data_IF_942707204896
#
_entry.id   IF_942707204896
#
_cell.length_a   1.000
_cell.length_b   1.000
_cell.length_c   1.000
_cell.angle_alpha   90.00
_cell.angle_beta   90.00
_cell.angle_gamma   90.00
#
_symmetry.space_group_name_H-M   'P 1'
#
loop_
_entity.id
_entity.type
_entity.pdbx_description
1 polymer ?
#
# COMPACT_ATOMS: atom_id res chain seq x y z
N UNK A 1 14.24 39.35 12.61
CA UNK A 1 12.51 39.24 12.14
C UNK A 1 12.66 37.57 12.45
N UNK A 2 11.41 36.98 13.19
CA UNK A 2 11.06 35.49 13.17
C UNK A 2 10.35 35.50 11.38
N UNK A 3 10.81 34.68 10.79
CA UNK A 3 9.88 34.62 9.54
C UNK A 3 8.53 33.87 9.93
N UNK A 4 7.88 34.61 10.13
CA UNK A 4 5.62 33.82 10.55
C UNK A 4 5.32 33.39 8.99
N UNK A 5 6.32 32.67 8.53
CA UNK A 5 5.78 32.20 7.60
C UNK A 5 4.71 30.14 8.35
N UNK A 6 3.54 30.25 8.04
CA UNK A 6 3.18 28.78 8.72
C UNK A 6 3.20 27.70 7.75
N UNK A 7 3.77 27.06 8.64
CA UNK A 7 4.55 25.36 8.15
C UNK A 7 3.71 25.07 7.24
N UNK A 8 4.37 24.56 5.57
CA UNK A 8 3.40 23.64 4.89
C UNK A 8 3.41 23.01 5.77
N UNK A 9 1.82 22.33 5.77
CA UNK A 9 1.35 20.93 6.37
C UNK A 9 0.44 20.39 5.75
N UNK A 10 0.08 20.85 4.40
CA UNK A 10 -0.60 19.89 3.33
C UNK A 10 -0.14 19.30 1.97
N UNK A 11 -0.61 18.65 1.15
CA UNK A 11 -0.18 17.94 -0.10
C UNK A 11 -1.39 18.29 -0.42
N UNK A 12 -1.21 18.28 -2.09
CA UNK A 12 -2.35 17.95 -2.94
C UNK A 12 -2.01 17.22 -4.12
N UNK A 13 -3.23 16.26 -3.96
CA UNK A 13 -3.01 15.31 -5.54
C UNK A 13 -4.37 15.85 -6.39
N UNK A 14 -3.63 15.77 -7.57
CA UNK A 14 -4.40 16.02 -8.41
C UNK A 14 -4.82 14.99 -9.29
N UNK A 15 -6.35 14.73 -9.14
CA UNK A 15 -6.61 13.51 -10.26
C UNK A 15 -7.35 13.88 -11.82
N UNK A 16 -6.63 13.13 -12.42
CA UNK A 16 -6.92 13.35 -14.09
C UNK A 16 -7.17 11.51 -14.50
N UNK A 17 -8.57 12.55 -15.07
CA UNK A 17 -8.97 11.16 -16.04
C UNK A 17 -8.53 11.34 -18.17
N UNK A 18 -8.25 10.61 -18.57
CA UNK A 18 -8.22 10.63 -20.05
C UNK A 18 -9.87 10.79 -20.42
N UNK A 19 -10.18 9.76 -20.01
CA UNK A 19 -12.21 9.76 -20.33
C UNK A 19 -12.51 10.00 -19.28
N UNK A 20 -13.71 10.96 -19.08
CA UNK A 20 -14.50 11.22 -18.26
C UNK A 20 -15.57 9.69 -17.86
N UNK A 21 -15.52 8.83 -19.46
CA UNK A 21 -16.80 7.59 -19.31
C UNK A 21 -16.29 6.44 -19.01
N UNK A 22 -14.54 6.46 -19.13
CA UNK A 22 -14.04 4.94 -18.97
C UNK A 22 -13.33 5.41 -17.55
N UNK A 23 -13.70 6.58 -16.21
CA UNK A 23 -12.95 6.81 -15.53
C UNK A 23 -13.66 5.52 -14.27
N UNK A 24 -12.51 4.65 -13.68
CA UNK A 24 -12.86 3.71 -12.50
C UNK A 24 -12.25 4.60 -11.65
N UNK A 25 -13.47 5.39 -10.61
CA UNK A 25 -13.20 5.81 -9.30
C UNK A 25 -14.27 4.86 -8.17
N UNK A 26 -13.69 4.25 -7.62
CA UNK A 26 -14.53 3.58 -6.71
C UNK A 26 -14.21 4.01 -4.90
N UNK A 27 -15.58 4.49 -4.00
CA UNK A 27 -15.81 5.16 -3.18
C UNK A 27 -15.19 4.35 -2.31
N UNK A 28 -13.90 4.79 -1.52
CA UNK A 28 -13.43 4.13 -0.30
C UNK A 28 -13.89 4.98 1.09
N UNK A 29 -13.78 4.12 2.22
CA UNK A 29 -13.90 4.09 3.16
C UNK A 29 -12.88 4.03 4.40
N UNK A 30 -12.43 4.60 4.83
CA UNK A 30 -11.51 4.40 6.62
C UNK A 30 -12.28 4.31 7.66
N UNK A 31 -11.39 3.40 8.67
CA UNK A 31 -12.12 3.59 9.92
C UNK A 31 -12.39 4.77 10.83
N UNK A 32 -13.15 4.39 11.52
CA UNK A 32 -14.18 4.97 12.27
C UNK A 32 -12.70 5.55 13.85
N UNK A 33 -12.67 6.74 13.51
CA UNK A 33 -12.01 7.52 14.75
C UNK A 33 -12.18 7.37 16.09
N UNK A 34 -11.43 6.55 16.52
CA UNK A 34 -11.69 6.36 17.96
C UNK A 34 -11.05 6.86 19.09
N UNK A 35 -11.23 7.06 20.19
CA UNK A 35 -10.78 7.57 21.53
C UNK A 35 -9.09 6.22 21.95
N UNK A 36 -7.90 6.68 21.81
CA UNK A 36 -6.84 5.65 21.93
C UNK A 36 -7.24 4.25 23.90
N UNK A 37 -8.10 5.17 24.60
CA UNK A 37 -8.50 4.89 25.97
C UNK A 37 -9.23 3.77 26.12
N UNK A 38 -10.40 4.36 25.43
CA UNK A 38 -11.66 3.51 26.02
C UNK A 38 -12.20 3.37 24.70
N UNK A 39 -11.88 3.12 23.15
CA UNK A 39 -12.13 2.68 22.29
C UNK A 39 -13.62 3.69 22.12
N UNK A 40 -13.91 4.69 22.51
CA UNK A 40 -15.52 5.38 22.24
C UNK A 40 -15.23 5.88 20.55
N UNK A 41 -16.03 5.90 19.91
CA UNK A 41 -16.48 6.80 18.90
C UNK A 41 -16.16 7.91 18.82
N UNK A 42 -15.35 8.71 18.63
CA UNK A 42 -14.53 10.08 18.33
C UNK A 42 -15.92 11.06 17.81
N UNK A 43 -16.37 10.66 16.83
CA UNK A 43 -17.77 11.57 16.02
C UNK A 43 -19.04 11.12 16.71
N UNK A 44 -19.64 11.94 17.28
CA UNK A 44 -21.43 12.20 17.43
C UNK A 44 -21.69 12.52 16.19
N UNK A 45 -22.53 11.17 15.55
CA UNK A 45 -23.33 11.32 14.44
C UNK A 45 -24.92 12.21 15.08
N UNK A 46 -24.89 12.41 15.95
CA UNK A 46 -26.31 13.20 16.40
C UNK A 46 -27.51 12.63 16.40
N UNK A 47 -27.34 10.88 16.68
CA UNK A 47 -28.12 9.88 17.55
C UNK A 47 -28.82 8.97 16.18
N UNK A 48 -27.84 9.18 14.87
CA UNK A 48 -28.56 8.53 14.01
C UNK A 48 -27.32 7.38 13.53
N UNK A 49 -27.08 6.97 14.86
CA UNK A 49 -26.00 5.51 14.85
C UNK A 49 -26.28 4.61 14.10
N UNK A 50 -27.70 4.20 14.20
CA UNK A 50 -28.38 3.20 13.25
C UNK A 50 -28.22 3.02 12.18
N UNK A 51 -28.09 4.34 11.27
CA UNK A 51 -27.16 4.43 9.96
C UNK A 51 -25.83 4.16 9.68
N UNK A 52 -24.89 4.43 10.76
CA UNK A 52 -23.70 4.16 10.45
C UNK A 52 -23.28 3.06 9.49
N UNK A 53 -22.34 3.38 8.45
CA UNK A 53 -21.93 2.65 8.49
C UNK A 53 -20.83 1.55 9.23
N UNK A 54 -20.69 0.24 9.12
CA UNK A 54 -19.99 -0.52 10.49
C UNK A 54 -18.69 -0.01 10.58
N UNK A 55 -17.74 -0.21 9.52
CA UNK A 55 -16.52 0.13 8.73
C UNK A 55 -16.22 1.45 9.52
N UNK A 56 -16.95 2.32 8.61
CA UNK A 56 -16.38 3.86 8.63
C UNK A 56 -17.42 4.78 7.06
N UNK A 57 -17.07 5.81 7.54
CA UNK A 57 -17.47 6.90 6.68
C UNK A 57 -16.88 7.05 5.14
N UNK A 58 -17.54 7.39 4.08
CA UNK A 58 -16.50 7.27 2.95
C UNK A 58 -15.85 8.61 3.02
N UNK A 59 -14.62 8.34 2.39
CA UNK A 59 -13.42 9.39 1.99
C UNK A 59 -14.17 10.66 2.14
N UNK A 60 -13.42 11.48 2.26
CA UNK A 60 -14.10 12.85 1.79
C UNK A 60 -12.62 13.41 0.48
N UNK A 61 -12.65 14.35 -0.18
CA UNK A 61 -11.37 15.03 -0.80
C UNK A 61 -10.42 15.60 0.15
N UNK A 62 -10.16 15.94 1.35
CA UNK A 62 -9.86 16.38 2.74
C UNK A 62 -8.91 14.82 3.60
N UNK A 63 -8.33 14.53 3.40
CA UNK A 63 -7.49 13.25 4.24
C UNK A 63 -6.70 13.62 5.12
N UNK A 64 -7.24 13.56 6.47
CA UNK A 64 -6.70 13.93 7.61
C UNK A 64 -5.99 12.60 8.38
N UNK A 65 -6.17 11.29 8.38
CA UNK A 65 -5.63 9.87 8.25
C UNK A 65 -4.56 10.02 8.01
N UNK A 66 -3.62 10.13 6.98
CA UNK A 66 -2.67 9.50 6.64
C UNK A 66 -1.67 10.49 7.23
N UNK A 67 -0.68 10.39 7.94
CA UNK A 67 0.50 11.20 8.24
C UNK A 67 2.11 10.98 7.15
N UNK A 68 2.51 12.00 7.49
CA UNK A 68 3.95 11.51 6.59
C UNK A 68 4.54 10.97 7.64
N UNK A 69 5.59 10.04 6.89
CA UNK A 69 6.86 9.08 7.62
C UNK A 69 8.03 10.05 8.47
N UNK A 70 7.31 10.36 9.83
CA UNK A 70 8.16 11.34 10.82
C UNK A 70 8.91 10.51 11.12
N UNK A 71 9.62 9.25 11.73
CA UNK A 71 10.21 8.76 12.16
C UNK A 71 11.75 8.17 11.06
N UNK A 72 13.09 8.64 11.32
CA UNK A 72 13.63 7.89 10.69
C UNK A 72 14.12 6.73 10.26
N UNK A 73 13.51 5.86 11.66
CA UNK A 73 13.39 4.18 11.93
C UNK A 73 12.79 4.01 10.86
N UNK A 74 11.40 4.76 9.83
CA UNK A 74 10.61 3.59 8.88
C UNK A 74 10.88 4.69 7.73
N UNK A 75 12.00 5.73 7.51
CA UNK A 75 12.49 5.97 6.25
C UNK A 75 13.10 5.13 5.97
N UNK A 76 13.64 5.49 4.62
CA UNK A 76 14.73 5.20 3.67
C UNK A 76 15.61 5.71 3.51
N UNK A 77 16.34 6.00 2.17
CA UNK A 77 17.66 7.01 2.55
C UNK A 77 16.87 7.88 1.55
N UNK A 78 15.66 7.98 1.19
CA UNK A 78 15.15 8.83 0.08
C UNK A 78 14.63 9.93 0.58
N UNK A 79 14.61 11.05 0.11
CA UNK A 79 14.41 12.23 1.82
C UNK A 79 12.52 12.62 1.16
N UNK A 80 12.41 12.29 0.09
CA UNK A 80 10.27 12.66 -0.40
C UNK A 80 10.18 11.27 0.19
N UNK A 81 10.15 9.94 1.13
CA UNK A 81 9.44 8.89 0.79
C UNK A 81 7.74 9.18 1.20
N UNK A 82 7.09 8.66 0.11
CA UNK A 82 5.52 8.90 0.91
C UNK A 82 5.23 7.50 1.66
N UNK A 83 4.07 7.28 2.35
CA UNK A 83 3.78 6.55 3.12
C UNK A 83 2.73 5.06 2.18
N UNK A 84 3.24 4.05 2.22
CA UNK A 84 3.17 3.21 1.03
C UNK A 84 1.24 3.59 1.19
N UNK A 85 0.29 2.94 2.32
CA UNK A 85 -0.85 3.07 2.87
C UNK A 85 -1.57 3.86 1.79
N UNK A 86 -0.98 5.19 1.84
CA UNK A 86 -1.45 6.71 0.80
C UNK A 86 -1.56 6.23 -0.66
N UNK A 87 -0.47 5.42 -1.52
CA UNK A 87 -0.65 5.42 -2.67
C UNK A 87 -1.34 3.90 -2.93
N UNK A 88 -1.62 2.68 -1.79
CA UNK A 88 -2.64 1.73 -1.65
C UNK A 88 -4.24 2.22 -1.89
N UNK A 89 -4.34 3.33 -0.91
CA UNK A 89 -5.74 4.07 -1.42
C UNK A 89 -6.05 4.37 -2.48
N UNK A 90 -5.03 5.53 -3.00
CA UNK A 90 -4.82 6.05 -4.29
C UNK A 90 -5.29 4.73 -5.60
N UNK A 91 -4.61 3.46 -5.53
CA UNK A 91 -4.71 2.54 -6.37
C UNK A 91 -5.76 1.80 -6.13
N UNK A 92 -6.10 1.38 -4.62
CA UNK A 92 -7.53 0.74 -4.70
C UNK A 92 -9.05 1.94 -5.50
N UNK A 93 -8.48 2.99 -5.23
CA UNK A 93 -9.88 4.14 -5.38
C UNK A 93 -9.70 3.86 -7.32
N UNK A 94 -8.73 3.66 -8.01
CA UNK A 94 -8.78 3.80 -9.42
C UNK A 94 -8.44 2.68 -10.67
N UNK A 95 -7.98 1.86 -9.49
CA UNK A 95 -7.32 0.42 -10.58
C UNK A 95 -8.33 -0.84 -10.14
N UNK A 96 -8.11 -2.19 -10.74
CA UNK A 96 -8.48 -3.49 -10.55
C UNK A 96 -7.43 -4.71 -10.41
N UNK A 97 -7.32 -5.63 -9.85
CA UNK A 97 -6.72 -6.83 -10.24
C UNK A 97 -6.04 -7.06 -11.23
N UNK A 98 -4.80 -7.39 -10.98
CA UNK A 98 -4.43 -7.26 -12.41
C UNK A 98 -3.82 -6.24 -13.34
N UNK A 99 -4.43 -5.05 -13.23
CA UNK A 99 -3.89 -3.94 -13.95
C UNK A 99 -2.58 -3.31 -13.90
N UNK A 100 -2.28 -2.33 -14.89
CA UNK A 100 -0.74 -1.85 -14.40
C UNK A 100 -0.73 0.00 -13.89
N UNK A 101 -0.03 -0.16 -12.70
CA UNK A 101 0.00 1.20 -12.13
C UNK A 101 1.70 1.66 -12.81
N UNK A 102 1.33 2.59 -13.37
CA UNK A 102 3.19 3.26 -14.02
C UNK A 102 3.06 4.56 -12.86
N UNK A 103 4.28 4.13 -12.78
CA UNK A 103 5.25 5.06 -11.83
C UNK A 103 6.54 6.06 -12.65
N UNK A 104 6.65 7.06 -13.08
CA UNK A 104 7.47 7.63 -14.03
C UNK A 104 8.95 8.21 -13.28
N UNK A 105 8.75 8.24 -11.85
CA UNK A 105 9.39 9.15 -10.84
C UNK A 105 9.40 7.94 -9.55
N UNK A 106 9.70 6.71 -9.54
CA UNK A 106 9.39 5.96 -9.02
C UNK A 106 10.32 5.82 -7.62
N UNK A 107 11.42 6.13 -7.44
CA UNK A 107 12.18 6.46 -6.31
C UNK A 107 13.05 5.29 -5.93
N UNK A 108 12.37 5.14 -4.37
CA UNK A 108 12.78 3.82 -4.05
C UNK A 108 11.25 2.97 -4.14
N UNK A 109 10.64 3.00 -4.65
CA UNK A 109 9.47 1.91 -5.39
C UNK A 109 8.56 2.39 -4.24
N UNK A 110 7.88 3.04 -3.68
CA UNK A 110 7.10 3.43 -2.76
C UNK A 110 5.33 2.75 -3.56
N UNK A 111 5.22 3.64 -4.92
CA UNK A 111 4.01 3.39 -5.84
C UNK A 111 3.56 1.24 -6.21
N UNK A 112 5.53 0.91 -6.56
CA UNK A 112 5.39 -0.41 -7.10
C UNK A 112 4.90 -1.39 -5.83
N UNK A 113 5.84 -1.13 -4.60
CA UNK A 113 5.54 -1.80 -3.27
C UNK A 113 3.76 -1.93 -3.18
N UNK A 114 2.80 -0.70 -3.31
CA UNK A 114 1.67 -0.50 -2.65
C UNK A 114 1.06 -1.48 -4.22
N UNK A 115 1.26 -1.30 -5.60
CA UNK A 115 0.74 -2.57 -6.97
C UNK A 115 1.05 -3.59 -6.38
N UNK A 116 2.01 -3.71 -6.13
CA UNK A 116 2.23 -5.71 -5.61
C UNK A 116 1.56 -5.84 -4.35
N UNK A 117 1.40 -5.47 -3.91
CA UNK A 117 0.39 -5.64 -1.97
C UNK A 117 -0.95 -6.01 -2.54
N UNK A 118 -1.15 -5.00 -3.87
CA UNK A 118 -2.62 -4.74 -4.15
C UNK A 118 -3.23 -5.99 -4.88
N UNK A 119 -2.23 -6.74 -5.72
CA UNK A 119 -2.40 -7.84 -6.65
C UNK A 119 -2.28 -7.38 -7.93
N UNK A 120 -1.43 -5.59 -8.24
CA UNK A 120 -1.24 -4.94 -9.36
C UNK A 120 -0.63 -5.31 -10.02
N UNK A 121 -0.19 -5.31 -11.24
CA UNK A 121 1.39 -5.03 -12.04
C UNK A 121 1.57 -3.47 -11.99
N UNK A 122 3.29 -3.38 -12.34
CA UNK A 122 3.69 -1.82 -11.83
C UNK A 122 4.82 -1.84 -12.77
N UNK A 123 5.15 -0.77 -13.22
CA UNK A 123 6.12 -0.44 -14.12
C UNK A 123 6.52 0.72 -13.32
N UNK A 124 7.66 1.09 -13.41
CA UNK A 124 8.87 1.91 -12.45
C UNK A 124 10.14 2.62 -13.00
N UNK A 125 10.08 3.49 -13.20
CA UNK A 125 11.09 4.38 -13.69
C UNK A 125 11.84 4.95 -12.95
N UNK A 126 13.29 5.05 -12.57
CA UNK A 126 13.96 5.79 -11.56
C UNK A 126 15.73 5.96 -12.34
N UNK A 127 16.25 6.88 -12.26
CA UNK A 127 17.49 7.62 -12.94
C UNK A 127 18.19 7.31 -11.99
N UNK A 128 18.44 7.54 -10.91
CA UNK A 128 18.97 6.84 -9.56
C UNK A 128 19.21 5.16 -9.05
N UNK A 129 20.75 5.23 -9.85
CA UNK A 129 20.89 3.22 -9.61
C UNK A 129 21.03 2.65 -8.15
N UNK A 130 21.40 3.62 -7.39
CA UNK A 130 21.07 3.64 -5.54
C UNK A 130 19.93 3.25 -5.16
N UNK A 131 18.73 4.38 -6.05
CA UNK A 131 17.19 4.15 -5.14
C UNK A 131 16.40 2.87 -6.06
N UNK A 132 17.15 2.41 -7.53
CA UNK A 132 17.11 1.24 -7.96
C UNK A 132 16.81 0.17 -7.26
N UNK A 133 18.61 0.18 -6.64
CA UNK A 133 19.15 -1.01 -5.89
C UNK A 133 17.70 -1.51 -4.36
N UNK A 134 17.37 0.08 -4.04
CA UNK A 134 17.11 -0.12 -2.68
C UNK A 134 15.55 -0.82 -3.11
N UNK A 135 15.16 -0.08 -3.94
CA UNK A 135 13.56 -0.35 -4.84
C UNK A 135 13.50 -1.80 -4.58
N UNK A 136 14.08 -2.67 -5.99
CA UNK A 136 14.55 -3.86 -5.72
C UNK A 136 14.52 -4.76 -4.81
N UNK A 137 15.26 -4.65 -3.74
CA UNK A 137 15.53 -4.97 -2.79
C UNK A 137 14.32 -5.02 -2.00
N UNK A 138 13.61 -3.94 -1.51
CA UNK A 138 12.42 -4.15 -1.24
C UNK A 138 11.07 -5.19 -2.12
N UNK A 139 11.32 -4.88 -3.31
CA UNK A 139 10.13 -5.13 -3.82
C UNK A 139 10.37 -6.95 -3.78
N UNK A 140 11.58 -7.62 -3.59
CA UNK A 140 12.15 -8.59 -3.22
C UNK A 140 11.52 -9.18 -2.47
N UNK A 141 11.48 -8.58 -0.98
CA UNK A 141 10.71 -9.48 0.24
C UNK A 141 8.97 -8.82 -0.21
N UNK A 142 8.47 -8.42 -0.53
CA UNK A 142 7.25 -8.06 -0.74
C UNK A 142 5.93 -8.99 -1.52
N UNK A 143 4.93 -9.33 -0.81
CA UNK A 143 3.94 -10.57 -1.72
C UNK A 143 2.43 -9.77 -1.84
N UNK A 144 2.17 -10.12 -3.02
CA UNK A 144 0.61 -9.65 -2.92
C UNK A 144 -0.24 -10.31 -2.05
N UNK A 145 -0.22 -9.67 -0.71
CA UNK A 145 -0.96 -10.39 0.49
C UNK A 145 -1.84 -9.03 0.92
N UNK A 146 -2.20 -8.06 0.79
CA UNK A 146 -3.29 -7.38 1.25
C UNK A 146 -4.28 -7.11 1.03
N UNK A 147 -4.89 -8.79 1.54
CA UNK A 147 -6.25 -8.84 0.94
C UNK A 147 -6.86 -9.69 1.92
N UNK A 148 -8.27 -9.53 2.08
CA UNK A 148 -9.24 -10.70 3.15
C UNK A 148 -9.62 -11.62 2.45
N UNK A 149 -9.32 -12.71 2.26
CA UNK A 149 -10.32 -13.68 1.24
C UNK A 149 -10.00 -13.68 -0.20
N UNK A 150 -10.93 -12.50 -0.68
CA UNK A 150 -10.82 -12.17 -2.26
C UNK A 150 -10.57 -10.57 -2.45
N UNK A 151 -11.25 -10.17 -1.23
CA UNK A 151 -11.01 -9.02 -1.44
C UNK A 151 -10.06 -7.93 -1.01
N UNK A 152 -9.35 -6.60 -1.82
CA UNK A 152 -8.09 -6.18 -1.41
C UNK A 152 -8.13 -5.27 -0.59
N UNK A 153 -7.60 -5.01 0.51
CA UNK A 153 -7.58 -4.06 1.35
C UNK A 153 -6.36 -3.50 1.64
N UNK A 154 -6.19 -2.18 2.28
CA UNK A 154 -5.02 -1.37 2.76
C UNK A 154 -4.46 -1.45 4.06
N UNK A 155 -3.83 -1.51 4.13
CA UNK A 155 -3.16 -2.33 5.78
C UNK A 155 -2.18 -1.11 6.00
N UNK A 156 -1.87 -0.66 7.38
CA UNK A 156 -0.89 0.26 8.26
C UNK A 156 -0.52 -0.77 9.50
N UNK A 157 0.31 -1.48 9.66
CA UNK A 157 0.97 -1.94 10.90
C UNK A 157 -0.48 -2.90 11.66
N UNK A 158 -0.70 -3.63 10.93
CA UNK A 158 -1.91 -4.46 11.25
C UNK A 158 -3.14 -4.14 11.09
N UNK A 159 -3.04 -3.18 11.05
CA UNK A 159 -4.81 -2.42 10.93
C UNK A 159 -5.20 -2.37 9.75
N UNK A 160 -6.44 -2.45 9.00
CA UNK A 160 -7.28 -1.59 7.57
C UNK A 160 -7.42 -0.69 7.79
N UNK A 161 -6.65 0.24 7.00
CA UNK A 161 -6.97 1.58 7.06
C UNK A 161 -7.94 2.10 5.49
N UNK A 162 -8.09 1.27 4.72
CA UNK A 162 -8.67 1.53 3.37
C UNK A 162 -9.71 0.48 2.96
N UNK A 163 -10.94 0.53 2.80
CA UNK A 163 -11.22 -0.65 2.03
C UNK A 163 -12.42 0.16 1.01
N UNK A 164 -12.85 -0.46 -0.31
CA UNK A 164 -14.00 -0.23 -1.09
C UNK A 164 -15.43 -0.21 -0.22
N UNK A 165 -16.16 0.56 -0.75
CA UNK A 165 -17.53 0.76 -0.17
C UNK A 165 -18.05 -0.59 -0.89
N UNK A 166 -18.34 -0.54 -2.95
CA UNK A 166 -18.49 -1.83 -3.26
C UNK A 166 -18.05 -3.61 -2.51
N UNK A 167 -16.94 -3.62 -1.99
CA UNK A 167 -16.27 -4.63 -1.43
C UNK A 167 -17.10 -5.03 0.35
N UNK A 168 -17.81 -4.38 0.97
CA UNK A 168 -18.00 -4.17 2.09
C UNK A 168 -18.98 -5.55 2.46
N UNK A 169 -19.72 -5.76 1.62
CA UNK A 169 -20.66 -7.02 1.93
C UNK A 169 -19.97 -8.31 1.89
N UNK A 170 -19.03 -8.33 0.96
CA UNK A 170 -18.05 -9.53 0.79
C UNK A 170 -17.19 -9.92 2.21
N UNK A 171 -16.36 -8.51 2.64
CA UNK A 171 -15.47 -8.10 3.68
C UNK A 171 -16.17 -8.22 4.73
N UNK A 172 -17.60 -7.74 5.18
CA UNK A 172 -18.11 -7.90 6.53
C UNK A 172 -18.17 -9.49 7.09
N UNK A 173 -18.38 -10.66 6.16
CA UNK A 173 -18.34 -11.64 6.51
C UNK A 173 -16.97 -12.17 7.29
N UNK A 174 -15.98 -11.40 7.24
CA UNK A 174 -15.00 -11.58 7.87
C UNK A 174 -14.77 -10.32 9.10
N UNK A 175 -15.71 -10.01 9.42
CA UNK A 175 -15.45 -8.51 10.67
C UNK A 175 -16.89 -9.43 11.96
N UNK A 176 -16.61 -9.28 12.77
CA UNK A 176 -17.47 -9.62 14.39
C UNK A 176 -17.73 -8.38 14.85
N UNK A 177 -19.47 -8.33 14.23
CA UNK A 177 -19.95 -6.82 14.13
C UNK A 177 -20.73 -7.06 15.02
N UNK A 178 -20.82 -5.96 16.22
CA UNK A 178 -21.92 -5.43 17.13
C UNK A 178 -22.96 -6.51 17.23
N UNK A 179 -23.70 -6.70 18.24
CA UNK A 179 -25.38 -7.35 18.25
C UNK A 179 -26.24 -6.04 17.55
N UNK A 180 -25.79 -5.31 18.16
CA UNK A 180 -27.34 -3.60 17.78
C UNK A 180 -26.01 -2.19 17.51
N UNK A 181 -26.84 -2.08 16.35
CA UNK A 181 -26.05 -0.99 15.95
C UNK A 181 -25.23 0.38 16.55
N UNK A 182 -26.56 0.79 17.71
CA UNK A 182 -26.13 1.39 18.41
C UNK A 182 -24.56 1.18 19.18
N UNK A 183 -24.64 0.00 19.40
CA UNK A 183 -23.35 -0.26 20.61
C UNK A 183 -22.20 -0.19 19.96
N UNK A 184 -21.72 0.23 18.33
CA UNK A 184 -20.84 0.86 17.38
C UNK A 184 -19.97 1.99 18.26
N UNK A 185 -20.59 2.51 19.62
CA UNK A 185 -19.94 3.65 20.00
C UNK A 185 -18.65 2.79 20.93
N UNK A 186 -19.27 2.24 21.75
CA UNK A 186 -17.82 1.44 22.58
C UNK A 186 -17.58 -0.25 21.75
N UNK A 187 -17.98 -0.86 21.15
CA UNK A 187 -18.11 -1.88 20.28
C UNK A 187 -16.94 -2.03 19.17
N UNK A 188 -15.92 -1.89 19.11
CA UNK A 188 -15.19 -1.85 17.80
C UNK A 188 -15.49 -3.06 16.35
N UNK A 189 -15.60 -3.25 16.03
CA UNK A 189 -15.68 -4.45 14.88
C UNK A 189 -14.24 -4.74 15.08
N UNK A 190 -14.17 -6.20 14.98
CA UNK A 190 -12.58 -6.98 14.65
C UNK A 190 -12.65 -7.88 13.51
N UNK A 191 -11.68 -7.97 13.32
CA UNK A 191 -11.61 -9.36 12.11
C UNK A 191 -11.80 -10.71 13.38
N UNK A 192 -12.77 -11.74 12.45
CA UNK A 192 -12.61 -12.88 13.05
C UNK A 192 -11.62 -13.77 13.14
N UNK A 193 -10.52 -13.56 12.28
CA UNK A 193 -8.82 -14.23 12.36
C UNK A 193 -7.71 -13.39 12.07
N UNK A 194 -7.22 -12.96 13.47
CA UNK A 194 -6.20 -12.43 12.96
C UNK A 194 -4.80 -11.88 12.69
N UNK A 195 -5.23 -13.32 11.86
CA UNK A 195 -3.60 -13.66 10.45
C UNK A 195 -3.87 -13.61 9.69
N UNK A 196 -5.06 -12.69 8.85
CA UNK A 196 -4.83 -12.68 7.62
C UNK A 196 -3.96 -11.53 6.79
N UNK A 197 -3.47 -10.77 7.59
CA UNK A 197 -2.36 -9.59 6.71
C UNK A 197 -1.05 -10.26 6.86
N UNK A 198 -0.12 -10.70 6.88
CA UNK A 198 1.53 -11.44 6.48
C UNK A 198 1.48 -10.34 6.18
N UNK A 199 2.43 -9.73 7.43
CA UNK A 199 3.57 -8.47 7.34
C UNK A 199 5.06 -9.64 6.69
N UNK A 200 5.97 -8.75 5.97
CA UNK A 200 6.89 -9.19 6.09
C UNK A 200 7.71 -9.16 7.33
N UNK A 201 8.63 -10.10 7.74
CA UNK A 201 8.83 -10.41 9.19
C UNK A 201 9.78 -8.81 9.09
N UNK A 202 9.70 -8.41 10.43
CA UNK A 202 10.21 -7.29 11.15
C UNK A 202 12.12 -7.87 10.86
N UNK A 203 13.12 -7.33 9.87
CA UNK A 203 14.03 -7.44 9.84
C UNK A 203 14.78 -6.74 10.99
N UNK A 204 15.00 -7.46 11.92
CA UNK A 204 16.07 -7.66 12.84
C UNK A 204 17.55 -6.33 12.36
N UNK A 205 17.65 -5.45 13.00
CA UNK A 205 18.89 -4.76 12.04
C UNK A 205 20.16 -5.48 12.35
N UNK A 206 20.72 -6.33 11.46
CA UNK A 206 21.77 -7.14 11.56
C UNK A 206 21.84 -7.84 10.73
N UNK A 207 22.08 -8.16 9.60
CA UNK A 207 22.87 -9.11 8.44
C UNK A 207 23.26 -8.73 7.13
N UNK A 208 24.43 -7.45 7.32
CA UNK A 208 24.82 -7.10 5.88
C UNK A 208 25.89 -8.19 5.27
N UNK A 209 26.52 -8.97 6.62
CA UNK A 209 27.16 -9.94 5.67
C UNK A 209 26.97 -11.34 5.28
N UNK A 210 25.08 -11.39 5.55
CA UNK A 210 24.42 -12.35 4.35
C UNK A 210 24.08 -12.11 3.13
N UNK A 211 23.60 -10.92 2.94
CA UNK A 211 23.11 -10.64 2.03
C UNK A 211 24.41 -10.46 0.86
N UNK A 212 25.40 -10.53 0.88
CA UNK A 212 26.85 -10.03 -0.21
C UNK A 212 27.14 -12.20 -0.28
N UNK A 213 26.95 -13.27 0.51
CA UNK A 213 27.14 -14.29 0.23
C UNK A 213 25.90 -14.81 -0.68
N UNK A 214 24.75 -14.41 -0.79
CA UNK A 214 23.78 -14.37 -1.71
C UNK A 214 23.99 -14.07 -2.86
N UNK A 215 24.60 -12.69 -3.24
CA UNK A 215 24.84 -12.32 -4.21
C UNK A 215 26.10 -12.43 -4.86
N UNK A 216 27.05 -13.14 -4.29
CA UNK A 216 28.47 -14.09 -4.81
C UNK A 216 28.32 -15.70 -5.27
N UNK A 217 26.78 -15.79 -4.82
CA UNK A 217 26.36 -17.16 -5.04
C UNK A 217 25.61 -17.43 -6.78
N UNK A 218 24.97 -16.31 -6.61
CA UNK A 218 24.13 -16.00 -8.03
C UNK A 218 24.78 -15.58 -9.34
N UNK A 219 25.98 -14.69 -9.06
CA UNK A 219 27.05 -14.34 -10.39
C UNK A 219 27.26 -15.82 -10.80
N UNK A 220 27.37 -16.90 -9.80
CA UNK A 220 28.13 -18.18 -10.27
C UNK A 220 26.83 -19.22 -10.99
N UNK A 221 25.73 -18.64 -10.99
CA UNK A 221 24.65 -19.43 -12.31
C UNK A 221 24.49 -18.73 -13.20
N UNK A 222 24.80 -17.49 -13.49
CA UNK A 222 24.53 -16.76 -14.58
C UNK A 222 25.30 -16.75 -15.78
N UNK A 223 26.57 -17.16 -15.36
CA UNK A 223 27.56 -17.55 -16.69
C UNK A 223 27.55 -18.71 -17.41
N UNK A 224 26.77 -19.73 -17.08
CA UNK A 224 26.36 -20.73 -17.07
C UNK A 224 24.95 -20.99 -18.64
N UNK A 225 24.52 -20.32 -18.70
CA UNK A 225 23.50 -20.42 -19.81
C UNK A 225 22.90 -19.18 -20.76
N UNK A 226 24.09 -19.28 -21.95
CA UNK A 226 23.48 -18.57 -23.03
C UNK A 226 24.74 -18.70 -23.88
N UNK A 227 25.32 -19.89 -24.69
CA UNK A 227 25.81 -19.99 -25.84
C UNK A 227 25.18 -20.45 -26.56
N UNK A 228 24.17 -20.13 -28.13
CA UNK A 228 23.68 -20.49 -28.72
C UNK A 228 24.75 -21.12 -29.91
N UNK A 229 24.79 -22.51 -31.11
CA UNK A 229 26.10 -22.38 -31.61
C UNK A 229 25.73 -21.62 -33.09
N UNK A 230 26.41 -20.79 -33.77
CA UNK A 230 26.88 -20.13 -34.38
C UNK A 230 26.59 -21.30 -35.84
N UNK A 231 25.97 -21.43 -36.69
CA UNK A 231 26.30 -22.12 -37.72
C UNK A 231 27.14 -21.76 -39.33
N UNK A 232 28.50 -21.83 -39.21
CA UNK A 232 28.90 -21.44 -40.51
C UNK A 232 28.46 -21.97 -41.76
N UNK A 233 27.86 -21.51 -42.54
CA UNK A 233 27.44 -21.48 -43.84
C UNK A 233 29.20 -21.04 -44.86
N UNK A 234 29.50 -22.16 -45.51
CA UNK A 234 31.05 -22.43 -46.21
C UNK A 234 30.17 -22.25 -47.43
N UNK A 235 31.09 -21.22 -48.08
CA UNK A 235 31.57 -21.03 -49.39
C UNK A 235 32.44 -21.99 -50.02
N UNK A 236 32.24 -22.61 -50.97
CA UNK A 236 32.77 -23.60 -51.74
C UNK A 236 32.89 -22.43 -53.51
N UNK A 237 33.82 -22.63 -53.96
CA UNK A 237 34.10 -21.85 -55.41
C UNK A 237 32.75 -22.59 -56.53
#
# INVERSE_FOLDING_TARGET
>A
MCDRRTKRAHYGILFYAKDATQLKFYEIRYPHKRNRTDHYLQKDYGGKKDLLHPFGPLVSDVWTDIHRIKHNKYRDEHPCQLPVHLLERIILMSTDEGEIVLDPFSGTGTTAIAAKRLGRQYIGFELDPEYVAISEGKLSQEEANSRIGNVWVSSFIGEITTIRDCDWDELSKAYLLPKNARDIDHTPIALKTANLISHPPRSNGNNHHEMQRLFDARESYTVQSNALPKTRKKHQK
#
